data_IF_067134798424
#
_entry.id   IF_067134798424
#
_cell.length_a   1.000
_cell.length_b   1.000
_cell.length_c   1.000
_cell.angle_alpha   90.00
_cell.angle_beta   90.00
_cell.angle_gamma   90.00
#
_symmetry.space_group_name_H-M   'P 1'
#
loop_
_entity.id
_entity.type
_entity.pdbx_description
1 polymer ?
#
# COMPACT_ATOMS: atom_id res chain seq x y z
N UNK A 1 24.18 -16.14 11.33
CA UNK A 1 23.45 -14.79 10.66
C UNK A 1 24.36 -14.46 9.70
N UNK A 2 25.96 -14.72 9.47
CA UNK A 2 26.70 -14.35 8.55
C UNK A 2 26.33 -15.27 7.58
N UNK A 3 25.85 -16.32 7.43
CA UNK A 3 26.16 -17.52 6.49
C UNK A 3 24.88 -17.82 6.23
N UNK A 4 23.27 -17.20 6.64
CA UNK A 4 22.38 -17.24 6.01
C UNK A 4 22.17 -15.55 5.39
N UNK A 5 23.10 -14.51 5.25
CA UNK A 5 23.53 -13.42 4.31
C UNK A 5 24.00 -13.87 3.16
N UNK A 6 25.14 -14.70 3.10
CA UNK A 6 25.59 -15.42 2.28
C UNK A 6 24.61 -16.36 1.23
N UNK A 7 23.63 -17.14 1.73
CA UNK A 7 23.62 -18.15 0.82
C UNK A 7 22.25 -17.33 0.26
N UNK A 8 21.44 -16.36 1.08
CA UNK A 8 20.59 -15.09 0.38
C UNK A 8 21.09 -14.34 -0.89
N UNK A 9 22.38 -14.27 -0.52
CA UNK A 9 23.26 -13.25 -2.08
C UNK A 9 23.56 -14.28 -2.84
N UNK A 10 23.80 -15.52 -2.78
CA UNK A 10 24.46 -16.25 -3.70
C UNK A 10 22.79 -16.46 -4.14
N UNK A 11 21.74 -17.23 -4.17
CA UNK A 11 20.37 -16.74 -4.50
C UNK A 11 20.01 -16.39 -5.30
N UNK A 12 20.16 -14.56 -4.43
CA UNK A 12 19.75 -13.56 -5.90
C UNK A 12 20.98 -13.52 -6.65
N UNK A 13 21.75 -13.53 -6.93
CA UNK A 13 22.90 -13.73 -8.15
C UNK A 13 22.33 -15.10 -8.94
N UNK A 14 22.01 -15.93 -8.36
CA UNK A 14 21.78 -17.31 -9.26
C UNK A 14 20.27 -16.59 -10.25
N UNK A 15 19.29 -15.81 -9.36
CA UNK A 15 18.23 -15.45 -9.86
C UNK A 15 18.44 -14.13 -11.41
N UNK A 16 19.15 -13.99 -10.85
CA UNK A 16 19.77 -12.55 -11.80
C UNK A 16 20.40 -13.17 -13.43
N UNK A 17 20.67 -14.20 -13.30
CA UNK A 17 21.07 -15.05 -14.33
C UNK A 17 20.47 -15.93 -15.38
N UNK A 18 19.22 -15.99 -14.64
CA UNK A 18 18.13 -17.14 -15.06
C UNK A 18 16.81 -16.18 -15.92
N UNK A 19 17.18 -14.56 -15.75
CA UNK A 19 16.75 -13.26 -16.64
C UNK A 19 16.79 -13.91 -17.79
N UNK A 20 15.94 -13.84 -18.99
CA UNK A 20 15.87 -14.25 -20.34
C UNK A 20 17.04 -12.74 -20.66
N UNK A 21 17.68 -12.19 -21.72
CA UNK A 21 18.05 -11.26 -21.89
C UNK A 21 16.42 -9.83 -22.60
N UNK A 22 15.76 -11.00 -23.46
CA UNK A 22 14.88 -10.70 -24.08
C UNK A 22 13.65 -9.65 -23.40
N UNK A 23 13.57 -10.08 -21.68
CA UNK A 23 13.09 -9.41 -20.65
C UNK A 23 13.80 -8.25 -20.19
N UNK A 24 13.04 -7.09 -20.13
CA UNK A 24 13.78 -6.08 -19.35
C UNK A 24 12.35 -5.67 -18.95
N UNK A 25 13.25 -4.76 -17.39
CA UNK A 25 12.02 -3.82 -16.68
C UNK A 25 12.11 -2.53 -16.90
N UNK A 26 11.33 -1.78 -16.78
CA UNK A 26 11.37 -0.05 -17.20
C UNK A 26 10.16 0.61 -16.34
N UNK A 27 11.04 1.32 -15.70
CA UNK A 27 10.39 2.14 -14.80
C UNK A 27 9.17 3.21 -15.33
N UNK A 28 8.27 3.96 -14.57
CA UNK A 28 6.88 3.97 -15.71
C UNK A 28 6.88 5.50 -15.38
N UNK A 29 7.06 6.20 -16.54
CA UNK A 29 7.21 7.77 -16.04
C UNK A 29 5.46 8.68 -16.55
N UNK A 30 5.03 9.37 -16.14
CA UNK A 30 3.79 10.21 -16.81
C UNK A 30 3.18 9.83 -18.19
N UNK A 31 4.29 10.20 -19.12
CA UNK A 31 4.16 9.73 -20.62
C UNK A 31 3.60 8.25 -20.97
N UNK A 32 4.28 7.10 -20.08
CA UNK A 32 3.97 6.08 -20.34
C UNK A 32 2.40 5.51 -19.02
N UNK A 33 1.70 5.93 -18.21
CA UNK A 33 0.95 5.78 -17.53
C UNK A 33 -0.51 5.56 -18.44
N UNK A 34 -0.86 5.75 -20.03
CA UNK A 34 -2.28 5.65 -20.78
C UNK A 34 -1.62 3.84 -20.99
N UNK A 35 -0.40 3.54 -21.76
CA UNK A 35 0.12 2.38 -21.92
C UNK A 35 -0.29 1.52 -21.17
N UNK A 36 -0.09 2.08 -19.73
CA UNK A 36 -0.23 0.99 -18.45
C UNK A 36 -1.60 0.57 -18.24
N UNK A 37 -2.21 1.69 -18.41
CA UNK A 37 -3.85 1.63 -18.29
C UNK A 37 -4.46 0.64 -19.29
N UNK A 38 -4.31 1.03 -20.78
CA UNK A 38 -4.79 -0.13 -21.45
C UNK A 38 -4.40 -1.60 -21.76
N UNK A 39 -3.06 -1.45 -21.51
CA UNK A 39 -2.82 -3.21 -20.93
C UNK A 39 -3.57 -3.75 -19.23
N UNK A 40 -3.55 -2.64 -18.31
CA UNK A 40 -4.16 -3.16 -16.72
C UNK A 40 -5.99 -3.36 -17.30
N UNK A 41 -6.68 -2.61 -18.25
CA UNK A 41 -8.28 -2.81 -18.47
C UNK A 41 -8.49 -3.81 -19.21
N UNK A 42 -7.40 -4.14 -20.36
CA UNK A 42 -7.83 -5.69 -21.19
C UNK A 42 -7.65 -6.88 -19.79
N UNK A 43 -6.90 -6.80 -18.95
CA UNK A 43 -6.97 -8.03 -17.73
C UNK A 43 -7.86 -7.62 -16.82
N UNK A 44 -8.63 -6.46 -16.70
CA UNK A 44 -10.19 -5.99 -15.64
C UNK A 44 -10.82 -7.78 -16.21
N UNK A 45 -11.12 -7.27 -17.95
CA UNK A 45 -11.83 -8.23 -18.99
C UNK A 45 -11.84 -9.38 -18.45
N UNK A 46 -10.88 -10.10 -18.11
CA UNK A 46 -10.32 -11.10 -17.85
C UNK A 46 -10.59 -11.74 -16.67
N UNK A 47 -11.53 -10.60 -15.66
CA UNK A 47 -11.74 -10.69 -14.47
C UNK A 47 -10.91 -10.00 -13.22
N UNK A 48 -9.47 -9.97 -13.43
CA UNK A 48 -8.30 -9.22 -12.69
C UNK A 48 -9.13 -8.11 -12.56
N UNK A 49 -9.14 -7.76 -11.01
CA UNK A 49 -10.24 -6.55 -10.53
C UNK A 49 -8.74 -5.87 -10.07
N UNK A 50 -8.12 -4.64 -10.85
CA UNK A 50 -7.07 -3.84 -10.17
C UNK A 50 -7.76 -2.75 -9.46
N UNK A 51 -8.32 -2.45 -8.19
CA UNK A 51 -9.27 -1.30 -8.09
C UNK A 51 -8.22 -0.16 -7.38
N UNK A 52 -8.35 0.95 -7.83
CA UNK A 52 -7.93 1.86 -7.72
C UNK A 52 -6.88 2.57 -8.87
N UNK A 53 -6.50 2.01 -10.25
CA UNK A 53 -5.70 2.12 -10.94
C UNK A 53 -5.39 3.48 -11.10
N UNK A 54 -6.70 4.33 -11.57
CA UNK A 54 -6.70 5.64 -11.71
C UNK A 54 -6.53 6.41 -10.42
N UNK A 55 -6.47 6.16 -9.20
CA UNK A 55 -6.19 6.83 -7.92
C UNK A 55 -4.64 6.29 -7.90
N UNK A 56 -4.19 5.25 -8.14
CA UNK A 56 -2.97 5.19 -8.03
C UNK A 56 -2.14 5.99 -8.99
N UNK A 57 -2.44 6.16 -10.47
CA UNK A 57 -1.56 7.02 -11.09
C UNK A 57 -1.73 8.34 -11.04
N UNK A 58 -3.14 8.87 -9.87
CA UNK A 58 -3.21 10.57 -9.56
C UNK A 58 -3.14 10.62 -8.09
N UNK A 59 -2.38 9.46 -7.59
CA UNK A 59 -2.06 9.75 -6.53
C UNK A 59 -0.66 9.66 -5.51
N UNK A 60 0.33 9.98 -6.45
CA UNK A 60 1.69 9.90 -6.22
C UNK A 60 1.56 11.15 -5.25
N UNK A 61 1.56 10.43 -3.67
CA UNK A 61 1.92 11.38 -2.51
C UNK A 61 2.95 11.98 -2.46
N UNK A 62 4.01 11.63 -3.45
CA UNK A 62 5.18 11.99 -3.30
C UNK A 62 5.97 11.89 -4.52
N UNK A 63 5.30 12.82 -5.94
CA UNK A 63 6.53 13.14 -6.35
C UNK A 63 6.37 12.64 -8.37
N UNK A 64 6.79 14.12 -8.44
CA UNK A 64 7.47 14.16 -9.30
C UNK A 64 8.88 13.15 -10.09
N UNK A 65 9.28 12.98 -8.69
CA UNK A 65 10.82 12.46 -9.24
C UNK A 65 10.60 10.95 -8.62
N UNK A 66 9.56 10.34 -8.55
CA UNK A 66 9.56 8.51 -8.04
C UNK A 66 8.74 7.94 -9.55
N UNK A 67 8.91 6.89 -10.21
CA UNK A 67 8.00 6.16 -11.26
C UNK A 67 6.97 5.79 -10.40
N UNK A 68 5.93 6.04 -10.75
CA UNK A 68 4.65 5.10 -10.36
C UNK A 68 4.32 3.62 -10.66
N UNK A 69 5.56 3.20 -10.94
CA UNK A 69 5.58 1.46 -10.66
C UNK A 69 6.63 1.45 -11.89
N UNK A 70 6.22 0.17 -12.60
CA UNK A 70 7.85 -0.66 -13.10
C UNK A 70 6.63 -1.65 -14.49
N UNK A 71 7.37 -1.73 -15.75
CA UNK A 71 6.59 -2.65 -16.63
C UNK A 71 7.66 -3.68 -17.39
N UNK A 72 7.12 -4.78 -17.03
CA UNK A 72 8.07 -5.77 -17.65
C UNK A 72 7.74 -5.88 -19.24
N UNK A 73 8.69 -5.48 -19.93
CA UNK A 73 8.75 -5.97 -21.70
C UNK A 73 9.25 -6.68 -22.36
N UNK A 74 8.47 -7.68 -22.85
CA UNK A 74 8.89 -8.61 -23.73
C UNK A 74 9.61 -7.72 -25.30
N UNK A 75 11.30 -7.60 -25.47
CA UNK A 75 11.74 -7.06 -26.56
C UNK A 75 11.51 -7.75 -27.77
N UNK A 76 11.22 -8.68 -28.14
CA UNK A 76 11.39 -9.61 -29.18
C UNK A 76 10.04 -9.54 -29.54
N UNK A 77 9.40 -8.93 -29.37
CA UNK A 77 7.84 -8.12 -29.92
C UNK A 77 7.20 -7.10 -29.58
N UNK A 78 8.24 -6.27 -28.56
CA UNK A 78 7.74 -5.23 -27.83
C UNK A 78 6.39 -5.00 -26.65
N UNK A 79 5.95 -6.29 -26.47
CA UNK A 79 4.42 -6.54 -25.30
C UNK A 79 5.25 -5.82 -24.32
N UNK A 80 4.02 -5.68 -23.67
CA UNK A 80 3.95 -5.45 -21.95
C UNK A 80 3.63 -6.67 -21.59
N UNK A 81 4.54 -7.47 -20.73
CA UNK A 81 3.81 -8.94 -20.24
C UNK A 81 3.72 -8.91 -18.78
N UNK A 82 4.31 -7.79 -18.14
CA UNK A 82 4.10 -7.52 -16.29
C UNK A 82 4.26 -6.17 -16.07
N UNK A 83 3.26 -5.83 -14.62
CA UNK A 83 3.07 -5.10 -14.10
C UNK A 83 3.29 -4.81 -12.40
N UNK A 84 4.30 -3.59 -11.72
CA UNK A 84 4.64 -3.45 -10.65
C UNK A 84 4.23 -2.32 -10.02
N UNK A 85 2.90 -2.20 -9.64
CA UNK A 85 2.93 -0.34 -9.63
C UNK A 85 3.32 -0.10 -7.69
N UNK A 86 4.03 1.00 -8.01
CA UNK A 86 4.72 1.28 -6.45
C UNK A 86 4.08 3.04 -6.39
N UNK A 87 4.02 2.88 -4.68
CA UNK A 87 3.63 4.10 -4.00
C UNK A 87 4.73 4.57 -3.28
N UNK A 88 5.29 5.46 -3.09
CA UNK A 88 6.46 6.20 -2.63
C UNK A 88 5.83 7.10 -2.15
N UNK A 89 6.17 7.81 -0.59
CA UNK A 89 6.36 8.42 0.73
C UNK A 89 7.56 9.05 1.22
N UNK A 90 7.40 9.93 1.92
CA UNK A 90 8.88 9.99 2.95
C UNK A 90 8.34 10.31 4.42
N UNK A 91 8.95 9.30 5.15
CA UNK A 91 8.73 9.05 6.51
C UNK A 91 10.11 9.42 6.98
N UNK A 92 9.49 10.23 8.61
CA UNK A 92 11.11 10.45 9.63
C UNK A 92 10.48 9.45 10.57
N UNK A 93 11.59 8.75 11.03
CA UNK A 93 12.37 7.65 11.76
C UNK A 93 13.58 8.07 12.40
N UNK A 94 12.97 8.07 13.86
CA UNK A 94 14.08 8.56 14.64
C UNK A 94 14.86 10.10 13.97
N UNK A 95 13.94 11.22 13.70
CA UNK A 95 14.80 12.32 13.24
C UNK A 95 15.51 12.30 11.85
N UNK A 96 15.36 11.36 11.66
CA UNK A 96 15.80 10.73 9.98
C UNK A 96 14.91 10.45 8.94
N UNK A 97 15.14 11.05 7.60
CA UNK A 97 14.14 11.51 6.63
C UNK A 97 14.55 9.65 5.94
N UNK A 98 13.60 9.03 5.48
CA UNK A 98 13.73 8.12 5.05
C UNK A 98 12.44 7.92 3.39
N UNK A 99 13.10 7.75 2.20
CA UNK A 99 11.93 7.05 1.19
C UNK A 99 11.34 5.61 1.28
N UNK A 100 10.65 5.68 1.18
CA UNK A 100 9.72 4.18 1.45
C UNK A 100 8.77 4.37 0.60
N UNK A 101 8.70 3.15 -0.16
CA UNK A 101 8.21 2.52 -1.15
C UNK A 101 7.26 1.33 -1.11
N UNK A 102 6.07 1.76 -1.23
CA UNK A 102 4.80 0.69 -0.91
C UNK A 102 4.80 -0.35 -2.04
N UNK A 103 5.31 -1.76 -2.57
CA UNK A 103 4.38 -2.41 -3.51
C UNK A 103 3.11 -2.43 -4.12
N UNK A 104 2.32 -2.31 -4.82
CA UNK A 104 0.92 -2.47 -5.27
C UNK A 104 0.81 -3.10 -6.75
N UNK A 105 -0.58 -3.77 -6.72
CA UNK A 105 -1.17 -3.61 -8.21
C UNK A 105 0.02 -4.59 -9.03
N UNK A 106 0.11 -5.97 -8.61
CA UNK A 106 1.26 -6.47 -9.53
C UNK A 106 0.59 -7.41 -10.39
N UNK A 107 0.77 -7.64 -11.67
CA UNK A 107 0.58 -8.58 -12.70
C UNK A 107 1.50 -9.04 -13.06
N UNK A 108 1.43 -10.26 -13.50
CA UNK A 108 2.14 -10.90 -15.07
C UNK A 108 1.85 -12.18 -15.42
N UNK A 109 1.95 -11.89 -16.93
CA UNK A 109 1.33 -12.63 -17.81
C UNK A 109 1.79 -14.35 -17.57
N UNK A 110 0.41 -15.15 -17.97
CA UNK A 110 1.17 -16.02 -17.27
C UNK A 110 2.15 -17.29 -17.68
N UNK A 111 2.71 -16.57 -18.94
CA UNK A 111 3.65 -17.70 -19.20
C UNK A 111 5.22 -16.87 -18.85
N UNK A 112 5.02 -15.77 -18.49
CA UNK A 112 6.28 -14.98 -18.07
C UNK A 112 6.53 -15.10 -16.14
N UNK A 113 5.15 -15.68 -15.75
CA UNK A 113 4.82 -15.01 -14.30
C UNK A 113 6.19 -16.42 -13.62
N UNK A 114 6.77 -17.55 -13.97
CA UNK A 114 8.21 -17.62 -13.37
C UNK A 114 9.48 -16.54 -13.47
N UNK A 115 9.33 -15.58 -13.89
CA UNK A 115 10.12 -14.31 -14.20
C UNK A 115 9.84 -13.10 -13.45
N UNK A 116 8.94 -13.67 -12.67
CA UNK A 116 7.96 -12.02 -11.65
C UNK A 116 9.14 -11.89 -10.91
N UNK A 117 9.67 -12.48 -10.31
CA UNK A 117 10.51 -11.68 -9.46
C UNK A 117 11.50 -10.94 -10.07
N UNK A 118 11.76 -10.82 -11.14
CA UNK A 118 12.91 -9.63 -11.85
C UNK A 118 12.16 -8.45 -11.50
N UNK A 119 10.99 -8.22 -11.24
CA UNK A 119 10.14 -6.86 -10.50
C UNK A 119 11.19 -7.00 -9.27
N UNK A 120 11.55 -7.79 -8.18
CA UNK A 120 11.78 -7.69 -7.01
C UNK A 120 12.93 -7.40 -6.92
N UNK A 121 14.16 -7.88 -7.85
CA UNK A 121 15.57 -8.04 -8.14
C UNK A 121 15.47 -6.36 -8.73
N UNK A 122 14.64 -5.68 -9.57
CA UNK A 122 15.15 -4.53 -9.61
C UNK A 122 14.68 -3.27 -8.96
N UNK A 123 14.33 -3.86 -7.74
CA UNK A 123 13.47 -2.95 -6.85
C UNK A 123 14.72 -3.07 -5.65
N UNK A 124 15.29 -4.29 -5.44
CA UNK A 124 16.31 -4.24 -4.38
C UNK A 124 17.64 -3.41 -4.90
N UNK A 125 17.90 -3.50 -5.93
CA UNK A 125 19.07 -2.63 -6.49
C UNK A 125 18.72 -0.85 -6.22
N UNK A 126 17.48 -0.91 -6.04
CA UNK A 126 17.16 1.35 -5.45
C UNK A 126 18.03 1.08 -4.03
N UNK A 127 18.58 2.08 -3.99
CA UNK A 127 19.67 1.95 -2.51
C UNK A 127 19.03 3.16 -2.00
N UNK A 128 18.64 3.37 -0.55
CA UNK A 128 18.38 4.22 0.10
C UNK A 128 17.00 4.22 0.30
N UNK A 129 16.22 3.62 -0.21
CA UNK A 129 14.84 3.20 0.23
C UNK A 129 14.13 1.52 0.66
N UNK A 130 13.34 2.32 1.82
CA UNK A 130 12.65 1.10 2.30
C UNK A 130 11.17 0.49 1.57
N UNK A 131 11.75 -0.67 1.22
CA UNK A 131 10.39 -1.42 0.30
C UNK A 131 9.60 -2.51 1.24
N UNK A 132 8.10 -2.34 0.90
CA UNK A 132 7.52 -2.74 1.99
C UNK A 132 6.17 -2.83 0.88
N UNK A 133 5.38 -4.18 1.19
CA UNK A 133 4.10 -4.45 1.09
C UNK A 133 3.10 -4.59 2.06
N UNK A 134 1.93 -3.93 1.81
CA UNK A 134 1.19 -4.16 3.16
C UNK A 134 0.12 -5.65 3.31
N UNK A 135 -0.12 -6.01 1.91
CA UNK A 135 -1.12 -6.60 1.16
C UNK A 135 -0.65 -7.83 0.34
N UNK A 136 0.73 -8.50 0.55
CA UNK A 136 1.29 -9.50 -0.36
C UNK A 136 0.10 -10.24 -0.85
N UNK A 137 -0.52 -11.13 -1.42
CA UNK A 137 -1.13 -12.82 -1.93
C UNK A 137 -0.13 -13.80 -1.06
N UNK A 138 -0.46 -14.52 -0.62
CA UNK A 138 0.17 -15.81 -0.25
C UNK A 138 1.36 -16.49 -1.15
N UNK A 139 0.74 -16.82 -2.30
CA UNK A 139 1.64 -17.10 -3.73
C UNK A 139 2.95 -16.09 -3.59
N UNK A 140 3.17 -14.96 -2.76
CA UNK A 140 4.24 -14.26 -3.21
C UNK A 140 5.26 -14.08 -2.04
N UNK A 141 4.52 -14.68 -0.72
CA UNK A 141 5.17 -14.01 0.28
C UNK A 141 6.77 -15.28 0.57
N UNK A 142 6.17 -16.33 0.03
CA UNK A 142 7.98 -17.17 0.03
C UNK A 142 8.86 -16.89 -0.81
N UNK A 143 8.78 -16.00 -1.82
CA UNK A 143 9.51 -14.86 -2.84
C UNK A 143 9.88 -14.16 -1.91
N UNK A 144 9.18 -13.46 -1.27
CA UNK A 144 9.77 -12.40 -0.31
C UNK A 144 10.63 -12.68 0.77
N UNK A 145 10.54 -13.85 1.31
CA UNK A 145 11.11 -14.63 2.40
C UNK A 145 12.50 -14.63 1.69
N UNK A 146 12.60 -15.15 0.89
CA UNK A 146 13.86 -15.76 0.01
C UNK A 146 14.67 -14.65 -0.54
N UNK A 147 14.01 -13.54 -0.90
CA UNK A 147 14.54 -12.24 -1.13
C UNK A 147 15.00 -11.32 0.14
N UNK A 148 14.84 -12.06 1.53
CA UNK A 148 15.27 -11.31 2.31
C UNK A 148 14.19 -10.02 2.76
N UNK A 149 12.72 -9.76 2.49
CA UNK A 149 12.25 -9.72 3.08
C UNK A 149 11.71 -10.28 4.06
N UNK A 150 11.81 -8.89 5.50
CA UNK A 150 10.68 -9.64 6.39
C UNK A 150 9.45 -9.47 7.04
N UNK A 151 9.05 -10.63 7.44
CA UNK A 151 7.35 -11.05 7.68
C UNK A 151 7.12 -10.10 8.54
N UNK A 152 6.01 -9.04 8.79
CA UNK A 152 5.52 -9.04 9.93
C UNK A 152 3.94 -9.19 10.04
N UNK A 153 4.11 -10.21 11.08
CA UNK A 153 2.43 -10.55 11.77
C UNK A 153 1.33 -9.37 12.16
N UNK A 154 0.92 -9.03 11.48
CA UNK A 154 -0.31 -7.80 11.97
C UNK A 154 -1.32 -8.55 12.80
N UNK A 155 -1.65 -7.81 13.88
CA UNK A 155 -2.68 -8.32 14.37
C UNK A 155 -4.00 -7.41 14.13
N UNK A 156 -5.23 -8.10 13.54
CA UNK A 156 -6.30 -7.34 13.48
C UNK A 156 -7.36 -7.64 14.94
N UNK A 157 -7.72 -6.40 15.03
CA UNK A 157 -8.77 -7.05 16.29
C UNK A 157 -9.88 -6.26 15.51
N UNK A 158 -11.08 -7.20 15.61
CA UNK A 158 -12.38 -7.20 15.61
C UNK A 158 -13.09 -6.75 16.23
N UNK A 159 -13.35 -5.42 16.27
CA UNK A 159 -14.70 -5.23 17.44
C UNK A 159 -15.85 -5.46 17.32
N UNK A 160 -16.93 -6.08 17.45
CA UNK A 160 -18.20 -5.89 17.27
C UNK A 160 -18.67 -4.71 18.49
N UNK A 161 -19.70 -4.40 17.61
CA UNK A 161 -20.77 -2.40 18.01
C UNK A 161 -21.56 -3.63 18.47
N UNK A 162 -21.63 -4.33 19.70
CA UNK A 162 -22.92 -4.57 20.78
C UNK A 162 -23.50 -3.47 20.71
N UNK A 163 -24.16 -3.01 20.57
CA UNK A 163 -24.90 -1.66 20.79
C UNK A 163 -25.59 -2.07 22.45
N UNK A 164 -24.82 -2.12 23.66
CA UNK A 164 -24.98 -2.52 24.58
C UNK A 164 -25.90 -1.27 25.71
N UNK A 165 -26.89 -0.60 25.04
CA UNK A 165 -27.95 0.10 25.77
C UNK A 165 -27.72 0.27 27.09
N UNK A 166 -27.08 1.39 27.65
CA UNK A 166 -27.34 1.73 28.59
C UNK A 166 -26.05 1.21 30.27
N UNK A 167 -25.65 -0.01 30.32
CA UNK A 167 -25.63 -0.61 31.32
C UNK A 167 -24.27 0.04 31.31
N UNK A 168 -23.25 0.24 30.76
CA UNK A 168 -22.04 0.75 31.31
C UNK A 168 -21.52 2.51 30.99
N UNK A 169 -22.75 3.15 31.19
CA UNK A 169 -23.02 4.42 30.62
C UNK A 169 -22.12 6.03 31.53
N UNK A 170 -21.80 5.39 32.83
CA UNK A 170 -21.62 6.64 33.28
C UNK A 170 -20.19 7.28 32.70
N UNK A 171 -19.69 6.60 32.02
CA UNK A 171 -18.07 7.01 31.40
C UNK A 171 -18.25 7.64 29.45
N UNK A 172 -19.49 7.35 29.37
CA UNK A 172 -19.50 7.91 27.71
C UNK A 172 -19.35 9.33 27.23
N UNK A 173 -20.07 9.86 28.68
CA UNK A 173 -20.43 11.43 28.73
C UNK A 173 -19.46 12.19 28.66
N UNK A 174 -18.01 11.77 29.08
CA UNK A 174 -16.31 12.29 29.11
C UNK A 174 -15.67 12.34 27.60
N UNK A 175 -16.43 11.28 27.05
CA UNK A 175 -15.72 11.42 25.05
C UNK A 175 -16.71 12.23 24.55
N UNK A 176 -16.08 13.09 23.44
CA UNK A 176 -17.16 13.24 22.35
C UNK A 176 -16.27 13.01 21.30
N UNK A 177 -17.54 12.56 20.45
CA UNK A 177 -16.87 11.89 18.66
C UNK A 177 -17.40 13.39 18.11
N UNK A 178 -16.17 13.61 17.01
CA UNK A 178 -17.11 14.72 15.84
C UNK A 178 -16.77 14.56 14.62
N UNK A 179 -17.73 14.13 13.35
CA UNK A 179 -17.15 13.48 12.06
C UNK A 179 -16.85 15.30 11.21
N UNK A 180 -17.60 16.44 12.19
CA UNK A 180 -17.46 17.61 11.02
C UNK A 180 -16.20 17.59 10.91
N UNK A 181 -16.03 18.16 9.59
CA UNK A 181 -14.63 18.27 8.89
C UNK A 181 -13.98 19.79 8.95
N UNK A 182 -14.82 20.60 9.64
CA UNK A 182 -13.60 22.00 10.05
C UNK A 182 -13.56 21.91 11.43
N UNK A 183 -14.03 21.19 12.53
CA UNK A 183 -13.44 20.81 13.80
C UNK A 183 -12.86 20.08 13.59
N UNK A 184 -12.60 18.67 12.77
CA UNK A 184 -11.70 17.58 12.35
C UNK A 184 -10.20 18.65 12.20
N UNK A 185 -10.46 19.50 11.12
CA UNK A 185 -9.61 20.13 10.54
C UNK A 185 -8.30 21.26 11.56
N UNK A 186 -9.30 21.80 12.46
CA UNK A 186 -8.75 22.62 13.10
C UNK A 186 -8.44 22.06 14.39
N UNK A 187 -8.30 20.81 15.04
CA UNK A 187 -7.81 20.21 16.23
C UNK A 187 -6.72 19.33 15.61
N UNK A 188 -6.89 18.43 14.54
CA UNK A 188 -5.82 18.04 14.49
C UNK A 188 -3.99 18.63 14.09
N UNK A 189 -3.27 18.41 14.44
CA UNK A 189 -1.89 18.75 14.22
C UNK A 189 -0.88 18.04 13.83
N UNK A 190 0.41 18.30 13.41
CA UNK A 190 1.23 17.34 13.18
C UNK A 190 0.87 16.39 12.46
N UNK A 191 1.32 14.85 12.59
CA UNK A 191 1.27 13.66 11.62
C UNK A 191 -0.18 13.21 11.45
N UNK A 192 -1.25 13.79 12.51
CA UNK A 192 -2.61 13.59 12.20
C UNK A 192 -2.87 14.26 11.34
N UNK A 193 -2.58 15.63 11.40
CA UNK A 193 -3.63 16.81 10.13
C UNK A 193 -2.56 16.33 8.70
N UNK A 194 -1.67 16.21 9.12
CA UNK A 194 -0.82 15.39 7.34
C UNK A 194 -1.74 14.30 7.03
N UNK A 195 -2.26 13.21 7.91
CA UNK A 195 -2.85 11.88 7.27
C UNK A 195 -4.10 12.50 6.89
N UNK A 196 -4.90 13.42 7.64
CA UNK A 196 -6.47 14.08 7.21
C UNK A 196 -6.12 14.96 5.63
N UNK A 197 -5.13 15.64 5.85
CA UNK A 197 -5.00 16.61 4.27
C UNK A 197 -5.04 15.03 2.88
N UNK A 198 -3.87 14.50 3.31
CA UNK A 198 -3.55 12.93 2.59
C UNK A 198 -5.25 12.64 2.07
N UNK A 199 -5.65 12.19 2.95
CA UNK A 199 -7.39 11.13 2.24
C UNK A 199 -8.53 11.70 2.43
N UNK A 200 -8.35 12.96 2.74
CA UNK A 200 -9.91 14.29 2.88
C UNK A 200 -10.39 13.69 1.40
N UNK A 201 -9.73 13.95 0.43
CA UNK A 201 -9.81 13.72 -0.77
C UNK A 201 -10.88 12.36 -1.29
N UNK A 202 -10.17 11.60 -0.90
CA UNK A 202 -10.88 9.92 -0.78
C UNK A 202 -12.66 9.50 -0.27
N UNK A 203 -13.05 8.67 -0.89
CA UNK A 203 -14.26 8.31 -0.13
C UNK A 203 -13.88 7.47 1.05
N UNK A 204 -13.12 8.13 2.55
CA UNK A 204 -13.30 7.75 3.84
C UNK A 204 -13.89 8.57 4.38
N UNK A 205 -14.28 8.56 5.69
CA UNK A 205 -15.28 8.46 6.92
C UNK A 205 -14.05 9.27 7.82
N UNK A 206 -13.90 10.68 8.57
CA UNK A 206 -13.27 10.45 9.07
C UNK A 206 -13.64 11.40 10.89
N UNK A 207 -12.68 10.68 11.61
CA UNK A 207 -13.73 10.85 13.06
C UNK A 207 -12.57 11.51 14.09
N UNK A 208 -13.08 12.46 15.00
CA UNK A 208 -12.22 12.71 16.16
C UNK A 208 -12.47 12.27 17.29
N UNK A 209 -11.70 11.73 18.37
CA UNK A 209 -12.36 11.36 19.69
C UNK A 209 -11.57 12.25 20.97
N UNK A 210 -12.42 13.15 21.42
CA UNK A 210 -11.87 14.06 22.29
C UNK A 210 -12.25 13.72 24.09
N UNK A 211 -11.89 13.41 24.50
CA UNK A 211 -11.50 13.50 26.41
C UNK A 211 -11.96 14.92 26.31
N UNK A 212 -12.93 15.17 27.14
CA UNK A 212 -13.07 16.44 27.47
C UNK A 212 -12.38 16.68 29.01
N UNK A 213 -11.70 15.50 29.62
CA UNK A 213 -10.75 15.99 30.22
C UNK A 213 -9.36 16.35 30.25
N UNK A 214 -9.21 15.68 28.59
CA UNK A 214 -7.86 16.17 27.96
C UNK A 214 -7.94 16.27 26.37
N UNK A 215 -8.16 17.47 26.08
CA UNK A 215 -8.43 17.87 24.65
C UNK A 215 -7.06 17.79 23.93
N UNK A 216 -6.20 18.01 24.90
CA UNK A 216 -4.99 17.90 24.40
C UNK A 216 -4.30 17.06 22.95
N UNK A 217 -4.83 15.71 23.74
CA UNK A 217 -4.83 14.62 22.71
C UNK A 217 -6.06 13.97 22.25
N UNK A 218 -6.30 14.45 20.96
CA UNK A 218 -7.32 14.23 20.33
C UNK A 218 -6.61 12.65 19.57
N UNK A 219 -7.85 11.40 19.46
CA UNK A 219 -7.69 10.24 19.22
C UNK A 219 -7.97 10.76 17.36
N UNK A 220 -7.76 10.24 16.50
CA UNK A 220 -8.21 10.41 14.88
C UNK A 220 -8.26 9.13 14.06
N UNK A 221 -8.93 9.09 13.84
CA UNK A 221 -9.62 7.60 13.12
C UNK A 221 -10.15 7.98 11.52
N UNK A 222 -9.80 7.19 10.66
CA UNK A 222 -10.18 6.90 9.18
C UNK A 222 -10.60 5.58 8.88
N UNK A 223 -11.92 5.60 8.31
CA UNK A 223 -12.52 4.74 7.81
C UNK A 223 -13.17 4.95 7.21
N UNK A 224 -12.78 3.54 6.05
CA UNK A 224 -13.52 3.40 5.00
C UNK A 224 -15.08 2.20 4.72
N UNK A 225 -15.73 2.96 4.20
CA UNK A 225 -17.13 2.56 3.92
C UNK A 225 -16.69 0.69 3.15
N UNK A 226 -17.12 -0.05 3.48
CA UNK A 226 -17.15 -1.44 2.55
C UNK A 226 -18.62 -1.75 1.76
N UNK A 227 -18.96 -1.71 0.36
CA UNK A 227 -19.83 -1.45 0.00
C UNK A 227 -20.75 -3.08 0.67
N UNK A 228 -21.97 -3.29 1.63
CA UNK A 228 -22.52 -3.68 2.23
C UNK A 228 -22.50 -5.27 1.23
N UNK A 229 -21.86 -6.37 1.79
CA UNK A 229 -22.28 -7.72 1.29
C UNK A 229 -23.72 -7.93 2.01
N UNK A 230 -24.76 -8.28 1.75
CA UNK A 230 -26.12 -8.38 2.28
C UNK A 230 -26.17 -8.79 3.69
N UNK A 231 -26.93 -8.47 4.63
CA UNK A 231 -27.43 -8.71 5.62
C UNK A 231 -26.72 -8.61 6.72
N UNK A 232 -25.40 -7.89 7.02
CA UNK A 232 -25.50 -7.80 8.15
C UNK A 232 -23.97 -6.28 8.35
N UNK A 233 -24.46 -4.94 8.53
CA UNK A 233 -23.50 -4.16 9.29
C UNK A 233 -22.01 -4.15 9.96
N UNK A 234 -21.27 -4.95 8.90
CA UNK A 234 -19.78 -4.94 9.34
C UNK A 234 -18.93 -3.80 8.99
N UNK A 235 -18.68 -2.67 10.02
CA UNK A 235 -18.03 -2.01 9.69
C UNK A 235 -16.26 -2.06 9.97
N UNK A 236 -15.48 -2.20 9.62
CA UNK A 236 -14.10 -2.38 9.66
C UNK A 236 -13.20 -1.05 9.97
N UNK A 237 -12.93 -0.65 10.86
CA UNK A 237 -12.02 0.87 11.40
C UNK A 237 -10.72 -0.24 11.00
N UNK A 238 -9.82 0.75 10.04
CA UNK A 238 -8.60 0.45 9.76
C UNK A 238 -7.53 1.08 10.70
N UNK A 239 -7.03 0.82 11.48
CA UNK A 239 -6.09 2.03 12.46
C UNK A 239 -4.53 1.88 10.91
N UNK A 240 -4.00 3.03 10.50
CA UNK A 240 -3.41 3.32 9.98
C UNK A 240 -1.89 3.75 11.18
#
# INVERSE_FOLDING_TARGET
MNTEKNLQKDYIEKLRKMVPKHLIIEEISDRKKNIVNEFMKTRENLGFNFIGLDSHFGNNWNYEKYPFGNIMRNTNNNSIVGFMGTIYSTRQINNQEFVCCNLANFYVEKEFRMFSYFFFLHMLDKKKIIIYSHTPRNSIINIYEKLGFEIQKMKYTVALSINVNSIFSKNYKRFVISNNKEEIQNILIGNDKKIYEDHKKYNCEHFVILDKKNILRPCYFVAKKKKEISHRNIRFIIYF
#
